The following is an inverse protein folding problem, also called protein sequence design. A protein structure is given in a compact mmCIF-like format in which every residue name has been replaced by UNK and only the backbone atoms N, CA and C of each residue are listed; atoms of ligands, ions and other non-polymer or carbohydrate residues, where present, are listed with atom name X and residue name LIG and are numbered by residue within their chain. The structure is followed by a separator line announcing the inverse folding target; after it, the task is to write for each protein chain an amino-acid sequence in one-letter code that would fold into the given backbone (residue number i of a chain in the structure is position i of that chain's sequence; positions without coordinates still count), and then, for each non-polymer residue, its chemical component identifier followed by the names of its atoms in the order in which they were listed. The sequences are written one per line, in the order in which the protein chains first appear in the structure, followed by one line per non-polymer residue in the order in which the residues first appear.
data_IF_721408540765
#
_entry.id   IF_721408540765
#
_cell.length_a   1.000
_cell.length_b   1.000
_cell.length_c   1.000
_cell.angle_alpha   90.00
_cell.angle_beta   90.00
_cell.angle_gamma   90.00
#
_symmetry.space_group_name_H-M   'P 1'
#
loop_
_entity.id
_entity.type
_entity.pdbx_description
1 polymer ?
#
# COMPACT_ATOMS: atom_id res chain seq x y z
N UNK A 1 -22.48 -1.17 -48.05
CA UNK A 1 -21.49 -1.08 -46.72
C UNK A 1 -21.76 -0.83 -45.13
N UNK A 2 -22.17 -1.68 -44.27
CA UNK A 2 -22.82 -1.52 -43.43
C UNK A 2 -21.21 -1.21 -42.13
N UNK A 3 -21.48 -0.03 -41.46
CA UNK A 3 -20.32 0.10 -40.36
C UNK A 3 -20.34 -1.04 -39.32
N UNK A 4 -19.24 -1.51 -38.82
CA UNK A 4 -19.13 -2.65 -38.18
C UNK A 4 -18.85 -2.06 -36.93
N UNK A 5 -19.40 -2.03 -35.67
CA UNK A 5 -19.12 -0.96 -34.13
C UNK A 5 -17.57 -1.49 -33.80
N UNK A 6 -17.15 -1.04 -33.52
CA UNK A 6 -15.57 -1.30 -32.96
C UNK A 6 -15.55 -1.98 -31.72
N UNK A 7 -15.51 -3.43 -31.23
CA UNK A 7 -15.50 -3.81 -29.87
C UNK A 7 -14.25 -3.51 -29.24
N UNK A 8 -14.89 -2.60 -27.70
CA UNK A 8 -14.35 -2.09 -26.95
C UNK A 8 -12.69 -3.05 -26.56
N UNK A 9 -11.56 -2.92 -26.82
CA UNK A 9 -10.91 -3.70 -26.48
C UNK A 9 -11.06 -4.34 -24.69
N UNK A 10 -11.22 -5.37 -24.60
CA UNK A 10 -11.29 -6.30 -23.26
C UNK A 10 -10.29 -6.30 -22.30
N UNK A 11 -10.54 -5.73 -21.60
CA UNK A 11 -9.49 -4.98 -20.27
C UNK A 11 -9.64 -6.44 -19.68
N UNK A 12 -8.62 -7.35 -19.83
CA UNK A 12 -7.96 -8.27 -19.24
C UNK A 12 -7.63 -7.66 -17.67
N UNK A 13 -8.53 -8.73 -17.18
CA UNK A 13 -8.42 -8.22 -15.27
C UNK A 13 -7.04 -8.70 -15.50
N UNK A 14 -6.30 -7.51 -14.82
CA UNK A 14 -4.58 -7.31 -14.05
C UNK A 14 -5.03 -8.52 -13.22
N UNK A 15 -4.59 -9.54 -13.09
CA UNK A 15 -4.61 -10.88 -11.99
C UNK A 15 -4.26 -9.46 -10.26
N UNK A 16 -5.04 -9.37 -9.22
CA UNK A 16 -5.18 -9.01 -8.68
C UNK A 16 -4.34 -10.07 -7.35
N UNK A 17 -2.74 -10.09 -7.69
CA UNK A 17 -1.81 -10.58 -6.27
C UNK A 17 -1.97 -9.63 -4.88
N UNK A 18 -2.84 -10.24 -4.37
CA UNK A 18 -2.94 -9.11 -3.38
C UNK A 18 -2.06 -10.49 -2.13
N UNK A 19 -1.36 -9.75 -1.19
CA UNK A 19 -0.43 -11.02 -0.40
C UNK A 19 -1.63 -11.20 1.31
N UNK A 20 -2.74 -10.49 0.84
CA UNK A 20 -3.92 -10.41 1.88
C UNK A 20 -4.23 -11.99 1.32
N UNK A 21 -4.60 -12.19 0.39
CA UNK A 21 -5.23 -13.72 -0.19
C UNK A 21 -4.31 -15.18 0.18
N UNK A 22 -3.01 -14.86 0.91
CA UNK A 22 -2.24 -15.81 1.64
C UNK A 22 -2.83 -16.45 2.90
N UNK A 23 -3.09 -15.46 3.33
CA UNK A 23 -3.65 -15.46 4.99
C UNK A 23 -5.49 -15.99 4.59
N UNK A 24 -6.01 -15.95 3.52
CA UNK A 24 -7.49 -15.73 3.42
C UNK A 24 -7.35 -17.54 2.11
N UNK A 25 -7.21 -17.69 0.98
CA UNK A 25 -6.98 -18.54 0.03
C UNK A 25 -6.16 -19.55 0.22
N UNK A 26 -5.22 -19.60 1.36
CA UNK A 26 -3.89 -20.93 1.33
C UNK A 26 -3.28 -21.01 -0.21
N UNK A 27 -3.05 -19.77 -0.68
CA UNK A 27 -2.57 -19.27 -1.79
C UNK A 27 -0.92 -20.00 -1.58
N UNK A 28 0.07 -20.65 -2.13
CA UNK A 28 1.23 -21.17 -1.73
C UNK A 28 1.95 -20.31 -2.88
N UNK A 29 1.56 -19.57 -3.74
CA UNK A 29 2.55 -18.67 -4.76
C UNK A 29 2.09 -17.13 -4.25
N UNK A 30 1.85 -16.79 -3.16
CA UNK A 30 1.71 -15.50 -2.16
C UNK A 30 2.92 -15.16 -1.78
N UNK A 31 4.02 -15.12 -2.44
CA UNK A 31 5.14 -14.99 -1.94
C UNK A 31 5.99 -13.43 -1.12
N UNK A 32 5.98 -13.97 0.39
CA UNK A 32 6.39 -12.40 1.39
C UNK A 32 7.57 -11.88 0.94
N UNK A 33 8.35 -12.92 -0.12
CA UNK A 33 9.77 -11.87 -0.54
C UNK A 33 9.90 -10.73 -1.10
N UNK A 34 8.80 -10.52 -1.73
CA UNK A 34 8.79 -9.18 -3.00
C UNK A 34 8.67 -8.17 -1.94
N UNK A 35 8.07 -8.09 -0.87
CA UNK A 35 7.97 -7.04 0.37
C UNK A 35 6.99 -5.65 0.12
N UNK A 36 6.28 -6.19 -0.66
CA UNK A 36 4.39 -5.34 -0.99
C UNK A 36 3.34 -6.55 -1.13
N UNK A 37 1.99 -5.82 -1.15
CA UNK A 37 1.23 -6.99 -1.60
C UNK A 37 0.12 -6.67 -2.78
N UNK A 38 0.58 -5.86 -3.72
CA UNK A 38 -0.10 -5.32 -4.69
C UNK A 38 0.75 -4.53 -5.75
N UNK A 39 0.97 -5.28 -6.69
CA UNK A 39 1.55 -4.01 -7.68
C UNK A 39 0.03 -3.64 -8.89
N UNK A 40 0.30 -2.23 -9.02
CA UNK A 40 -0.88 -1.66 -10.08
C UNK A 40 0.28 -0.74 -11.05
N UNK A 41 -0.13 -1.33 -12.99
CA UNK A 41 0.03 -0.36 -13.86
C UNK A 41 -0.40 1.08 -13.23
N UNK A 42 0.18 2.04 -13.40
CA UNK A 42 -0.21 3.17 -13.24
C UNK A 42 0.74 4.15 -14.23
N UNK A 43 0.09 4.38 -15.60
CA UNK A 43 0.70 5.43 -16.68
C UNK A 43 2.13 4.41 -16.92
N UNK A 44 2.69 5.17 -17.54
CA UNK A 44 4.50 4.17 -17.87
C UNK A 44 5.37 4.39 -16.89
N UNK A 45 4.36 3.76 -15.37
CA UNK A 45 5.19 3.13 -14.10
C UNK A 45 4.56 2.40 -13.22
N UNK A 46 4.79 1.42 -12.82
CA UNK A 46 4.03 0.97 -11.24
C UNK A 46 4.00 1.13 -10.67
N UNK A 47 3.21 0.93 -9.46
CA UNK A 47 2.60 1.38 -8.13
C UNK A 47 3.11 0.13 -7.07
N UNK A 48 3.30 0.39 -6.11
CA UNK A 48 3.91 -1.19 -5.47
C UNK A 48 3.22 -0.55 -4.07
N UNK A 49 2.34 -1.73 -3.69
CA UNK A 49 1.59 -1.65 -2.40
C UNK A 49 1.57 -2.28 -1.48
N UNK A 50 2.08 -1.80 -0.25
CA UNK A 50 1.59 -2.49 0.82
C UNK A 50 0.97 -2.30 1.87
N UNK A 51 -0.03 -3.04 2.10
CA UNK A 51 -1.16 -3.08 2.94
C UNK A 51 -0.82 -3.38 4.89
N UNK A 52 -1.24 -2.39 5.48
CA UNK A 52 -1.49 -2.56 6.74
C UNK A 52 -2.96 -2.10 7.45
N UNK A 53 -3.11 -2.85 8.37
CA UNK A 53 -4.58 -3.04 8.67
C UNK A 53 -4.77 -2.74 10.24
N UNK A 54 -5.57 -2.01 10.55
CA UNK A 54 -5.50 -1.56 12.08
C UNK A 54 -6.94 -1.41 12.57
N UNK A 55 -7.57 -2.60 13.54
CA UNK A 55 -9.06 -2.65 13.86
C UNK A 55 -9.13 -0.96 14.93
N UNK A 56 -8.21 -0.28 15.54
CA UNK A 56 -8.65 0.78 16.31
C UNK A 56 -8.94 2.16 15.34
N UNK A 57 -9.51 2.76 16.04
CA UNK A 57 -9.88 4.23 15.22
C UNK A 57 -8.74 4.85 15.08
N UNK A 58 -9.46 6.13 14.32
CA UNK A 58 -7.91 6.77 14.53
C UNK A 58 -7.37 7.63 15.33
N UNK A 59 -6.14 7.50 15.55
CA UNK A 59 -5.30 8.50 16.58
C UNK A 59 -4.05 9.71 16.05
N UNK A 60 -3.83 10.35 17.04
CA UNK A 60 -3.16 11.42 16.57
C UNK A 60 -1.72 10.82 15.85
N UNK A 61 -1.45 9.76 16.52
CA UNK A 61 -0.30 8.61 15.86
C UNK A 61 -0.64 7.37 15.51
N UNK A 62 -0.10 6.70 14.54
CA UNK A 62 -0.51 5.23 14.36
C UNK A 62 0.92 4.10 14.69
N UNK A 63 0.75 3.26 15.08
CA UNK A 63 2.07 2.14 14.80
C UNK A 63 1.87 1.71 13.85
N UNK A 64 2.45 0.35 13.08
CA UNK A 64 2.55 -0.51 12.52
C UNK A 64 3.90 -0.84 12.36
N UNK A 65 4.32 -2.21 11.60
CA UNK A 65 5.70 -3.23 11.90
C UNK A 65 5.78 -3.09 10.31
N UNK A 66 7.18 -2.61 10.04
CA UNK A 66 7.42 -3.48 8.82
C UNK A 66 8.58 -4.40 8.27
N UNK A 67 8.24 -5.81 8.02
CA UNK A 67 9.07 -6.66 8.16
C UNK A 67 10.39 -6.68 7.38
N UNK A 68 11.51 -7.51 7.28
CA UNK A 68 12.65 -7.09 6.50
C UNK A 68 12.59 -7.26 5.34
N UNK A 69 11.47 -7.90 4.42
CA UNK A 69 11.19 -7.80 3.01
C UNK A 69 10.84 -6.60 2.41
N UNK A 70 10.09 -5.96 3.45
CA UNK A 70 8.69 -4.68 3.32
C UNK A 70 9.84 -3.92 3.28
N UNK A 71 10.88 -3.76 4.18
CA UNK A 71 11.94 -2.36 4.68
C UNK A 71 12.78 -2.50 3.61
N UNK A 72 12.94 -3.58 3.04
CA UNK A 72 14.16 -3.89 1.75
C UNK A 72 13.79 -3.50 0.51
N UNK A 73 12.22 -3.57 0.46
CA UNK A 73 11.59 -3.05 -1.12
C UNK A 73 11.17 -1.42 -0.68
N UNK A 74 10.97 -1.29 0.40
CA UNK A 74 10.89 -0.07 1.14
C UNK A 74 12.28 0.65 0.32
N UNK A 75 13.21 0.54 0.70
CA UNK A 75 14.64 0.75 0.95
C UNK A 75 14.61 1.35 -1.01
N UNK A 76 14.82 -0.06 -1.83
CA UNK A 76 15.14 -0.30 -3.10
C UNK A 76 14.04 1.08 -3.86
N UNK A 77 13.14 1.09 -3.20
CA UNK A 77 12.14 1.91 -4.04
C UNK A 77 11.80 3.48 -3.53
N UNK A 78 12.79 3.78 -2.39
CA UNK A 78 12.46 5.32 -1.72
C UNK A 78 12.93 6.49 -3.07
N UNK A 79 13.17 6.20 -4.00
CA UNK A 79 13.38 7.48 -5.43
C UNK A 79 11.99 7.13 -6.18
N UNK A 80 11.37 8.26 -6.07
CA UNK A 80 10.23 8.14 -7.39
C UNK A 80 8.99 7.74 -6.97
N UNK A 81 8.30 7.65 -5.87
CA UNK A 81 7.48 7.53 -5.19
C UNK A 81 6.49 6.11 -5.62
N UNK A 82 7.14 5.36 -6.23
CA UNK A 82 7.08 3.81 -6.23
C UNK A 82 6.06 3.07 -5.22
N UNK A 83 6.48 3.00 -4.69
CA UNK A 83 6.37 2.30 -3.06
C UNK A 83 5.87 2.90 -2.25
N UNK A 84 4.51 2.21 -1.42
CA UNK A 84 3.75 3.41 -0.80
C UNK A 84 3.12 2.02 -0.08
N UNK A 85 2.52 3.01 1.03
CA UNK A 85 1.59 1.90 2.14
C UNK A 85 0.07 2.43 2.20
N UNK A 86 -0.94 1.31 1.85
CA UNK A 86 -1.84 1.54 2.14
C UNK A 86 -2.09 1.50 3.50
N UNK A 87 -2.50 2.21 4.38
CA UNK A 87 -2.73 1.82 5.77
C UNK A 87 -4.28 2.17 5.95
N UNK A 88 -5.45 0.99 6.67
CA UNK A 88 -6.48 0.94 6.59
C UNK A 88 -6.84 0.90 8.02
N UNK A 89 -7.45 2.09 8.87
CA UNK A 89 -7.97 2.11 9.83
C UNK A 89 -9.62 1.63 10.46
N UNK A 90 -9.60 1.64 11.53
CA UNK A 90 -11.19 1.06 11.62
C UNK A 90 -11.60 -0.37 10.87
N UNK A 91 -10.30 -1.19 10.89
CA UNK A 91 -10.62 -2.37 9.46
C UNK A 91 -11.93 -3.01 9.41
N UNK A 92 -12.27 -3.24 10.90
CA UNK A 92 -13.49 -4.46 11.11
C UNK A 92 -14.73 -3.49 11.67
N UNK A 93 -14.75 -1.86 11.36
CA UNK A 93 -15.80 -1.32 11.58
C UNK A 93 -16.47 -0.71 10.11
N UNK A 94 -17.02 -1.14 9.26
CA UNK A 94 -17.23 -0.43 8.07
C UNK A 94 -17.38 1.00 8.09
N UNK A 95 -18.18 0.94 8.70
CA UNK A 95 -18.97 2.71 8.93
C UNK A 95 -18.24 3.57 9.39
N UNK A 96 -16.55 3.08 9.90
CA UNK A 96 -15.80 3.82 10.54
C UNK A 96 -14.26 3.66 9.76
N UNK A 97 -14.29 2.79 8.40
CA UNK A 97 -13.21 2.54 8.43
C UNK A 97 -12.70 3.87 7.33
N UNK A 98 -11.57 4.03 7.50
CA UNK A 98 -10.65 4.72 6.80
C UNK A 98 -9.57 4.05 6.10
N UNK A 99 -9.28 4.44 4.78
CA UNK A 99 -7.63 3.89 4.47
C UNK A 99 -7.07 5.62 3.93
N UNK A 100 -5.77 5.14 4.53
CA UNK A 100 -4.65 6.53 3.89
C UNK A 100 -3.69 6.25 2.98
N UNK A 101 -3.39 6.37 1.93
CA UNK A 101 -2.32 6.28 1.06
C UNK A 101 -0.81 6.93 2.08
N UNK A 102 0.13 6.44 2.06
CA UNK A 102 1.21 7.18 2.41
C UNK A 102 2.41 6.73 2.07
N UNK A 103 3.18 7.99 1.84
CA UNK A 103 4.51 7.74 0.97
C UNK A 103 5.74 6.58 1.63
N UNK A 104 6.15 6.41 0.65
CA UNK A 104 7.45 5.20 0.74
C UNK A 104 7.99 5.83 2.25
N UNK A 105 8.48 5.14 3.53
CA UNK A 105 9.22 5.77 4.59
C UNK A 105 10.43 6.37 4.13
N UNK A 106 11.19 5.84 3.06
CA UNK A 106 12.45 6.24 3.27
C UNK A 106 12.51 7.08 2.09
N UNK A 107 11.60 7.86 1.39
CA UNK A 107 11.39 8.54 0.54
C UNK A 107 11.40 10.41 1.23
N UNK A 108 11.85 11.34 0.21
CA UNK A 108 12.19 12.32 0.84
C UNK A 108 10.51 12.97 1.78
N UNK A 109 9.60 12.58 1.40
CA UNK A 109 8.06 12.79 1.71
C UNK A 109 7.69 12.36 2.79
N UNK A 110 8.36 10.87 3.00
CA UNK A 110 7.98 9.91 4.25
C UNK A 110 8.68 10.04 5.46
N UNK A 111 10.08 10.74 5.06
CA UNK A 111 11.28 10.79 6.35
C UNK A 111 10.57 11.98 7.48
N UNK A 112 9.75 12.99 6.93
CA UNK A 112 9.07 13.86 7.79
C UNK A 112 7.78 13.04 8.43
N UNK A 113 7.50 11.62 8.23
CA UNK A 113 5.65 11.53 8.69
C UNK A 113 6.48 10.48 9.39
N UNK A 114 7.75 10.17 9.47
CA UNK A 114 7.67 8.23 9.72
C UNK A 114 8.82 8.50 11.33
N UNK A 115 8.29 8.04 12.31
CA UNK A 115 9.67 7.82 13.20
C UNK A 115 9.59 6.19 13.37
N UNK A 116 11.06 6.22 14.04
CA UNK A 116 10.92 4.38 14.45
C UNK A 116 10.51 4.28 15.48
N UNK A 117 10.03 3.94 16.02
CA UNK A 117 9.79 3.40 17.48
C UNK A 117 10.06 2.17 18.09
N UNK A 118 11.59 1.83 17.93
CA UNK A 118 11.16 0.44 19.29
C UNK A 118 13.18 -0.59 18.84
N UNK A 119 13.25 -1.17 19.43
CA UNK A 119 14.40 -2.21 19.11
C UNK A 119 14.04 -3.33 18.01
N UNK A 120 12.96 -3.11 17.28
CA UNK A 120 12.74 -3.79 15.70
C UNK A 120 12.06 -2.35 15.10
N UNK A 121 12.26 -2.68 13.40
CA UNK A 121 11.59 -1.99 12.87
C UNK A 121 9.85 -1.27 13.09
N UNK A 122 9.49 -0.76 13.85
CA UNK A 122 8.19 -0.58 14.37
C UNK A 122 7.89 1.08 13.65
N UNK A 123 7.15 1.44 13.04
CA UNK A 123 7.22 2.94 11.85
C UNK A 123 5.59 3.55 12.91
N UNK A 124 5.77 4.93 13.30
CA UNK A 124 4.77 5.81 13.60
C UNK A 124 4.97 6.51 12.70
N UNK A 125 3.54 7.29 12.70
CA UNK A 125 3.10 8.10 11.67
C UNK A 125 1.75 8.38 12.02
N UNK A 126 1.44 10.02 11.57
CA UNK A 126 0.32 10.98 11.96
C UNK A 126 -0.57 10.77 10.58
N UNK A 127 -1.45 10.25 10.50
CA UNK A 127 -2.82 9.97 9.53
C UNK A 127 -3.22 11.31 8.78
N UNK A 128 -3.27 11.80 9.94
CA UNK A 128 -4.56 13.36 9.69
C UNK A 128 -3.11 14.31 8.52
N UNK A 129 -2.04 14.19 8.45
CA UNK A 129 -1.00 15.25 7.83
C UNK A 129 -1.29 15.33 6.34
N UNK A 130 -2.27 15.45 5.69
CA UNK A 130 -2.90 15.90 4.57
C UNK A 130 -3.63 15.36 3.71
N UNK A 131 -4.49 16.49 3.67
CA UNK A 131 -5.80 16.38 3.07
C UNK A 131 -5.57 18.07 2.14
N UNK A 132 -4.77 18.42 1.97
CA UNK A 132 -4.61 19.63 0.88
C UNK A 132 -3.40 19.49 -0.04
N UNK A 133 -3.68 19.32 -1.29
CA UNK A 133 -3.23 20.26 -2.55
C UNK A 133 -4.40 20.70 -3.55
N UNK A 134 -3.96 22.12 -3.58
CA UNK A 134 -4.91 22.38 -4.42
C UNK A 134 -5.15 22.18 -5.74
#
# INVERSE_FOLDING_TARGET
MPNTPATPPRRTAGALAVGYAAVINGDREASDSLGYDVEVAWRDTTLLYKMKALSEPVGERVEFELGPSEVDAAHTHACGGRYRILLIIAALAPERRQVFELPNPFSAAGRERFRIVGKGLRYQCSPLRNSRRP
#
